data_IF_826299346404
#
_entry.id   IF_826299346404
#
_cell.length_a   1.000
_cell.length_b   1.000
_cell.length_c   1.000
_cell.angle_alpha   90.00
_cell.angle_beta   90.00
_cell.angle_gamma   90.00
#
_symmetry.space_group_name_H-M   'P 1'
#
loop_
_entity.id
_entity.type
_entity.pdbx_description
1 polymer ?
#
# COMPACT_ATOMS: atom_id res chain seq x y z
N UNK A 1 2.42 10.40 31.38
CA UNK A 1 0.88 10.09 30.63
C UNK A 1 1.27 10.44 29.16
N UNK A 2 1.95 12.01 29.27
CA UNK A 2 2.08 12.60 27.79
C UNK A 2 3.32 11.99 27.03
N UNK A 3 4.47 11.23 27.50
CA UNK A 3 5.32 10.60 26.98
C UNK A 3 5.49 9.60 26.70
N UNK A 4 3.99 8.66 26.96
CA UNK A 4 3.99 7.68 26.49
C UNK A 4 3.05 7.16 24.95
N UNK A 5 2.19 8.78 24.98
CA UNK A 5 1.52 9.18 23.39
C UNK A 5 2.56 8.80 22.27
N UNK A 6 3.54 9.80 22.13
CA UNK A 6 4.76 9.75 21.48
C UNK A 6 5.15 8.72 21.03
N UNK A 7 5.61 8.14 22.30
CA UNK A 7 6.24 6.82 22.10
C UNK A 7 5.31 5.21 21.22
N UNK A 8 3.84 5.33 21.53
CA UNK A 8 3.18 5.01 20.76
C UNK A 8 3.13 5.33 19.04
N UNK A 9 3.05 6.08 18.93
CA UNK A 9 3.45 7.00 17.56
C UNK A 9 4.87 6.54 16.63
N UNK A 10 5.93 6.05 17.51
CA UNK A 10 6.99 5.37 17.04
C UNK A 10 6.96 4.09 16.65
N UNK A 11 6.24 2.90 16.95
CA UNK A 11 6.10 2.10 17.24
C UNK A 11 5.48 1.54 15.71
N UNK A 12 6.35 1.32 14.80
CA UNK A 12 5.74 0.62 13.47
C UNK A 12 5.26 -0.28 14.01
N UNK A 13 3.79 -0.52 13.92
CA UNK A 13 3.13 -1.82 13.93
C UNK A 13 3.33 -2.40 12.72
N UNK A 14 3.97 -3.41 11.50
CA UNK A 14 3.71 -4.01 10.66
C UNK A 14 2.21 -4.91 10.64
N UNK A 15 1.52 -4.59 9.55
CA UNK A 15 0.07 -5.13 9.05
C UNK A 15 0.31 -6.60 8.53
N UNK A 16 -0.23 -7.42 9.05
CA UNK A 16 -0.10 -8.76 8.73
C UNK A 16 -1.26 -9.50 7.86
N UNK A 17 -1.12 -8.01 6.82
CA UNK A 17 -2.16 -8.37 5.63
C UNK A 17 -1.17 -9.05 4.65
N UNK A 18 -1.45 -10.26 3.33
CA UNK A 18 -0.81 -10.84 3.22
C UNK A 18 -0.73 -10.31 1.86
N UNK A 19 0.81 -10.55 1.55
CA UNK A 19 1.95 -10.29 -0.17
C UNK A 19 0.95 -10.04 -0.96
N UNK A 20 0.00 -10.85 -1.35
CA UNK A 20 -0.94 -11.12 -2.82
C UNK A 20 -2.43 -11.47 -2.30
N UNK A 21 -3.38 -10.42 -2.67
CA UNK A 21 -4.69 -10.89 -2.51
C UNK A 21 -5.30 -10.56 -4.43
N UNK A 22 -6.14 -12.35 -4.18
CA UNK A 22 -7.11 -12.22 -5.64
C UNK A 22 -8.24 -11.97 -5.31
N UNK A 23 -9.30 -11.40 -6.13
CA UNK A 23 -10.58 -11.36 -6.29
C UNK A 23 -10.52 -12.63 -7.66
N UNK A 24 -11.97 -13.18 -7.33
CA UNK A 24 -12.10 -13.80 -8.78
C UNK A 24 -14.12 -13.52 -8.45
N UNK A 25 -14.61 -13.57 -9.85
CA UNK A 25 -15.63 -13.28 -10.53
C UNK A 25 -16.05 -14.08 -11.58
N UNK A 26 -16.69 -15.77 -11.44
CA UNK A 26 -16.99 -16.44 -12.92
C UNK A 26 -15.31 -16.98 -12.98
N UNK A 27 -15.03 -16.72 -14.43
CA UNK A 27 -13.96 -16.81 -14.94
C UNK A 27 -12.55 -16.06 -14.86
N UNK A 28 -12.80 -15.08 -14.23
CA UNK A 28 -12.20 -13.51 -14.38
C UNK A 28 -11.15 -13.86 -12.74
N UNK A 29 -10.29 -13.13 -12.94
CA UNK A 29 -9.28 -12.95 -11.65
C UNK A 29 -8.16 -11.91 -11.70
N UNK A 30 -8.54 -10.96 -10.58
CA UNK A 30 -7.46 -10.01 -10.70
C UNK A 30 -6.44 -9.96 -9.36
N UNK A 31 -5.61 -9.82 -9.71
CA UNK A 31 -4.48 -9.94 -8.93
C UNK A 31 -4.00 -8.90 -8.35
N UNK A 32 -4.05 -8.83 -7.20
CA UNK A 32 -3.22 -7.50 -6.77
C UNK A 32 -1.96 -8.03 -5.72
N UNK A 33 -0.82 -6.68 -5.58
CA UNK A 33 0.29 -7.06 -4.82
C UNK A 33 0.21 -6.12 -3.89
N UNK A 34 0.65 -6.14 -2.32
CA UNK A 34 0.85 -5.12 -1.55
C UNK A 34 2.09 -4.44 -1.95
N UNK A 35 1.49 -3.69 -2.04
CA UNK A 35 2.24 -1.82 -2.24
C UNK A 35 3.42 -1.32 -1.51
N UNK A 36 4.59 -1.80 -1.23
CA UNK A 36 5.62 -0.93 -0.15
C UNK A 36 6.45 -0.03 -0.86
N UNK A 37 6.98 1.35 -0.63
CA UNK A 37 7.81 2.20 -1.09
C UNK A 37 9.42 2.03 -0.15
N UNK A 38 10.27 2.07 -0.64
CA UNK A 38 11.37 2.01 0.05
C UNK A 38 12.09 4.36 0.31
N UNK A 39 11.37 3.76 1.71
CA UNK A 39 11.46 5.66 2.36
C UNK A 39 13.16 5.95 2.89
N UNK A 40 13.49 6.96 2.74
CA UNK A 40 14.88 7.12 3.34
C UNK A 40 14.43 7.82 4.58
N UNK A 41 14.90 6.90 5.66
CA UNK A 41 14.69 7.50 7.13
C UNK A 41 16.01 8.45 7.43
N UNK A 42 15.73 9.70 7.33
CA UNK A 42 16.76 10.97 7.63
C UNK A 42 17.17 10.71 9.00
N UNK A 43 16.65 10.43 10.26
CA UNK A 43 17.17 10.01 11.29
C UNK A 43 17.91 9.33 11.33
N UNK A 44 17.56 8.32 10.71
CA UNK A 44 19.03 7.04 10.99
C UNK A 44 19.87 6.51 9.96
N UNK A 45 19.69 7.18 8.78
CA UNK A 45 20.23 7.22 7.52
C UNK A 45 20.12 5.91 6.61
N UNK A 46 19.19 5.44 6.83
CA UNK A 46 18.79 4.15 6.16
C UNK A 46 17.52 4.15 5.53
N UNK A 47 17.45 3.11 4.30
CA UNK A 47 16.46 3.18 3.65
C UNK A 47 15.21 1.71 4.25
N UNK A 48 14.37 2.35 5.02
CA UNK A 48 13.49 1.65 5.48
C UNK A 48 12.13 1.15 4.29
N UNK A 49 11.74 -0.07 4.23
CA UNK A 49 10.55 -0.22 3.23
C UNK A 49 9.00 0.27 3.81
N UNK A 50 8.44 0.78 3.72
CA UNK A 50 6.52 1.24 4.25
C UNK A 50 6.04 1.01 3.84
N UNK A 51 5.06 0.43 3.71
CA UNK A 51 3.19 0.40 3.42
C UNK A 51 2.46 1.94 3.97
N UNK A 52 0.99 1.79 2.84
CA UNK A 52 0.79 2.92 3.35
C UNK A 52 -0.29 2.89 4.59
N UNK A 53 -0.03 3.72 5.69
CA UNK A 53 -0.70 3.69 6.69
C UNK A 53 -2.03 4.53 6.74
N UNK A 54 -3.15 4.61 7.60
CA UNK A 54 -3.89 5.17 7.95
C UNK A 54 -3.71 6.08 8.78
N UNK A 55 -2.97 7.34 8.18
CA UNK A 55 -2.85 8.60 8.87
C UNK A 55 -2.17 8.52 10.65
N UNK A 56 -2.52 8.85 11.47
CA UNK A 56 -1.46 9.19 12.33
C UNK A 56 -2.16 8.02 13.73
N UNK A 57 -2.95 7.11 12.80
CA UNK A 57 -3.60 6.71 14.24
C UNK A 57 -3.29 4.83 14.38
N UNK A 58 -1.80 4.56 15.23
CA UNK A 58 -0.96 3.69 15.00
C UNK A 58 -2.15 1.63 15.24
N UNK A 59 -3.03 2.15 15.58
CA UNK A 59 -4.02 0.93 16.08
C UNK A 59 -4.78 0.76 14.77
N UNK A 60 -4.79 1.41 13.50
CA UNK A 60 -5.41 0.84 12.48
C UNK A 60 -4.61 0.81 11.41
N UNK A 61 -4.61 -0.78 10.92
CA UNK A 61 -4.32 -1.27 10.15
C UNK A 61 -4.50 -1.19 8.61
N UNK A 62 -3.77 -0.77 8.02
CA UNK A 62 -3.96 -0.29 6.46
C UNK A 62 -3.46 -1.17 5.66
N UNK A 63 -3.46 -1.49 4.59
CA UNK A 63 -2.39 -2.03 3.33
C UNK A 63 -2.85 -1.37 1.92
N UNK A 64 -2.00 -0.57 1.29
CA UNK A 64 -2.62 -0.47 -0.25
C UNK A 64 -1.96 -1.68 -1.23
N UNK A 65 -2.92 -2.45 -2.39
CA UNK A 65 -2.73 -3.19 -3.03
C UNK A 65 -2.59 -2.39 -4.45
N UNK A 66 -1.39 -2.57 -5.29
CA UNK A 66 -1.60 -2.44 -6.71
C UNK A 66 -1.87 -3.36 -7.51
N UNK A 67 -2.97 -3.47 -8.84
CA UNK A 67 -3.23 -4.15 -9.57
C UNK A 67 -1.87 -5.03 -10.54
N UNK A 68 -1.43 -6.07 -10.46
CA UNK A 68 -0.73 -6.15 -11.20
C UNK A 68 -0.99 -7.68 -12.20
N UNK A 69 -2.30 -7.92 -12.17
CA UNK A 69 -2.92 -8.91 -13.21
C UNK A 69 -4.12 -8.79 -13.25
N UNK A 70 -4.73 -8.76 -14.96
CA UNK A 70 -6.64 -8.88 -14.32
C UNK A 70 -6.79 -7.64 -15.45
N UNK A 71 -8.17 -7.85 -15.39
CA UNK A 71 -8.98 -5.97 -15.70
C UNK A 71 -10.11 -6.40 -15.57
N UNK A 72 -11.04 -5.44 -15.07
CA UNK A 72 -12.13 -5.13 -14.73
C UNK A 72 -12.86 -4.99 -16.20
N UNK A 73 -13.50 -5.76 -16.79
CA UNK A 73 -14.46 -5.65 -18.17
C UNK A 73 -15.98 -5.49 -17.84
N UNK A 74 -16.46 -4.78 -17.65
CA UNK A 74 -18.09 -4.44 -17.53
C UNK A 74 -18.29 -3.20 -18.61
N UNK A 75 -19.13 -4.23 -19.13
CA UNK A 75 -20.13 -3.72 -20.75
C UNK A 75 -18.99 -3.24 -21.73
N UNK A 76 -18.28 -3.83 -21.88
CA UNK A 76 -17.07 -3.89 -22.54
C UNK A 76 -15.94 -2.43 -22.02
N UNK A 77 -15.87 -2.14 -21.29
CA UNK A 77 -15.01 -1.05 -20.50
C UNK A 77 -14.04 -1.43 -20.02
N UNK A 78 -13.07 -1.51 -20.22
CA UNK A 78 -11.84 -1.47 -19.87
C UNK A 78 -11.91 -0.77 -18.70
N UNK A 79 -11.66 -0.99 -17.65
CA UNK A 79 -11.15 0.59 -16.52
C UNK A 79 -9.80 0.40 -16.11
N UNK A 80 -9.39 -0.09 -15.20
CA UNK A 80 -7.63 -0.55 -15.02
C UNK A 80 -7.36 -1.79 -15.38
N UNK A 81 -6.37 -1.45 -15.86
CA UNK A 81 -5.28 -2.30 -16.84
C UNK A 81 -4.11 -2.07 -15.64
N UNK A 82 -3.47 -3.74 -16.09
CA UNK A 82 -1.95 -3.84 -15.64
C UNK A 82 -1.25 -3.23 -16.16
N UNK A 83 -0.20 -1.94 -14.43
CA UNK A 83 0.41 -0.57 -15.07
C UNK A 83 -0.08 0.54 -14.82
N UNK A 84 -1.33 0.69 -15.03
CA UNK A 84 -2.25 1.67 -14.60
C UNK A 84 -2.85 1.98 -13.08
N UNK A 85 -1.71 1.85 -12.51
CA UNK A 85 -2.37 1.14 -11.22
C UNK A 85 -3.19 2.59 -10.45
N UNK A 86 -3.15 3.41 -11.05
CA UNK A 86 -3.58 4.73 -10.40
C UNK A 86 -2.88 5.68 -9.05
N UNK A 87 -3.08 5.89 -7.68
CA UNK A 87 -2.44 5.97 -6.62
C UNK A 87 -1.22 5.22 -6.13
N UNK A 88 -1.70 3.55 -6.44
CA UNK A 88 -1.17 1.75 -6.34
C UNK A 88 0.58 2.25 -7.36
N UNK A 89 0.77 3.33 -8.14
CA UNK A 89 1.55 3.21 -9.43
C UNK A 89 2.53 4.82 -9.16
N UNK A 90 2.20 5.53 -7.85
CA UNK A 90 3.19 6.47 -7.04
C UNK A 90 4.33 5.97 -7.17
N UNK A 91 5.37 6.40 -7.45
CA UNK A 91 6.77 6.09 -7.20
C UNK A 91 7.56 7.00 -6.10
N UNK A 92 8.60 6.64 -5.64
CA UNK A 92 9.52 7.37 -4.56
C UNK A 92 9.67 8.90 -5.24
N UNK A 93 9.69 9.31 -6.20
CA UNK A 93 10.24 10.04 -6.97
C UNK A 93 8.79 10.88 -6.85
N UNK A 94 7.63 10.77 -7.03
CA UNK A 94 6.27 11.36 -7.08
C UNK A 94 5.88 11.96 -5.52
N UNK A 95 6.43 11.46 -4.60
CA UNK A 95 6.38 11.93 -3.57
C UNK A 95 6.96 13.17 -3.38
N UNK A 96 6.06 13.93 -2.61
CA UNK A 96 6.60 15.36 -2.50
C UNK A 96 7.00 15.38 -0.88
N UNK A 97 8.45 15.39 -0.10
CA UNK A 97 8.70 15.69 0.77
C UNK A 97 8.06 16.69 1.58
#
# INVERSE_FOLDING_TARGET
>A
MARDIKEMYRRVIEDNFPEQITISFGNQALIYRKRRWKILDESKGEIVEQGLRYGENPHQRAALYELINGNLILGDCKFIEPGRGLVSAITEEDMQQ
#
